data_IF_845971145731
#
_entry.id   IF_845971145731
#
_cell.length_a   1.000
_cell.length_b   1.000
_cell.length_c   1.000
_cell.angle_alpha   90.00
_cell.angle_beta   90.00
_cell.angle_gamma   90.00
#
_symmetry.space_group_name_H-M   'P 1'
#
loop_
_entity.id
_entity.type
_entity.pdbx_description
1 polymer ?
#
# COMPACT_ATOMS: atom_id res chain seq x y z
N UNK A 1 25.88 6.03 -1.28
CA UNK A 1 24.99 7.01 -0.78
C UNK A 1 23.74 6.83 0.21
N UNK A 2 24.02 7.01 1.09
CA UNK A 2 23.10 6.76 2.17
C UNK A 2 21.77 7.25 1.87
N UNK A 3 20.49 6.80 1.46
CA UNK A 3 19.37 7.27 1.05
C UNK A 3 18.46 7.25 2.15
N UNK A 4 17.59 7.90 2.77
CA UNK A 4 16.76 7.72 4.05
C UNK A 4 15.52 8.40 3.40
N UNK A 5 14.40 8.21 3.91
CA UNK A 5 13.25 8.21 4.13
C UNK A 5 12.40 8.28 5.13
N UNK A 6 11.16 9.47 5.32
CA UNK A 6 10.26 8.97 6.59
C UNK A 6 10.05 8.16 7.01
N UNK A 7 10.07 8.28 8.78
CA UNK A 7 10.15 6.72 8.97
C UNK A 7 8.67 6.11 9.45
N UNK A 8 7.96 6.87 9.35
CA UNK A 8 6.57 6.80 9.09
C UNK A 8 6.12 5.15 7.79
N UNK A 9 6.95 5.82 6.83
CA UNK A 9 6.83 4.80 6.01
C UNK A 9 7.65 2.77 6.10
N UNK A 10 6.16 2.38 5.93
CA UNK A 10 6.30 0.99 5.73
C UNK A 10 6.82 0.70 4.54
N UNK A 11 8.02 -0.23 3.93
CA UNK A 11 8.15 -0.58 2.73
C UNK A 11 7.90 -2.15 2.50
N UNK A 12 6.86 -2.42 1.59
CA UNK A 12 6.71 -4.16 1.74
C UNK A 12 7.08 -4.26 0.17
N UNK A 13 8.04 -4.54 0.08
CA UNK A 13 8.58 -5.46 -1.37
C UNK A 13 8.00 -7.02 -1.77
N UNK A 14 7.44 -6.21 -2.83
CA UNK A 14 7.11 -7.86 -3.87
C UNK A 14 7.57 -7.36 -5.61
N UNK A 15 7.53 -9.09 -5.55
CA UNK A 15 8.56 -9.37 -6.93
C UNK A 15 8.18 -8.63 -8.00
N UNK A 16 7.20 -8.31 -8.40
CA UNK A 16 6.27 -7.02 -9.37
C UNK A 16 5.15 -6.65 -8.82
N UNK A 17 5.12 -5.30 -8.68
CA UNK A 17 3.72 -4.43 -8.58
C UNK A 17 2.26 -5.22 -9.58
N UNK A 18 2.19 -5.96 -10.53
CA UNK A 18 1.42 -6.95 -11.22
C UNK A 18 1.05 -8.11 -9.83
N UNK A 19 1.38 -7.89 -8.63
CA UNK A 19 1.08 -8.49 -7.74
C UNK A 19 0.45 -8.49 -6.53
N UNK A 20 0.30 -6.92 -6.71
CA UNK A 20 -0.44 -5.89 -5.67
C UNK A 20 -1.85 -5.79 -6.71
N UNK A 21 -2.69 -6.64 -5.24
CA UNK A 21 -4.31 -6.68 -5.75
C UNK A 21 -4.73 -5.28 -5.38
N UNK A 22 -6.24 -5.44 -5.50
CA UNK A 22 -7.26 -4.35 -4.83
C UNK A 22 -7.60 -4.54 -3.25
N UNK A 23 -7.70 -6.18 -2.99
CA UNK A 23 -7.77 -6.02 -1.78
C UNK A 23 -6.54 -5.94 -0.49
N UNK A 24 -5.41 -5.72 -1.22
CA UNK A 24 -4.19 -5.29 -0.37
C UNK A 24 -4.34 -3.71 0.13
N UNK A 25 -4.38 -3.01 -1.29
CA UNK A 25 -4.50 -1.64 -0.77
C UNK A 25 -5.52 -1.61 0.19
N UNK A 26 -7.14 -1.82 -0.01
CA UNK A 26 -7.90 -1.76 0.90
C UNK A 26 -7.74 -2.30 1.90
N UNK A 27 -7.25 -3.40 1.89
CA UNK A 27 -6.58 -4.11 3.89
C UNK A 27 -5.92 -2.79 4.52
N UNK A 28 -4.94 -2.72 3.68
CA UNK A 28 -3.74 -1.98 4.22
C UNK A 28 -4.25 -0.32 4.96
N UNK A 29 -5.12 -0.08 4.18
CA UNK A 29 -5.75 1.29 4.27
C UNK A 29 -7.10 0.95 5.89
N UNK A 30 -7.52 -0.49 6.07
CA UNK A 30 -8.22 -0.67 6.49
C UNK A 30 -7.81 -0.77 8.16
N UNK A 31 -6.05 -2.23 7.79
CA UNK A 31 -5.42 -1.85 9.22
C UNK A 31 -4.50 -0.58 9.72
N UNK A 32 -5.42 0.60 9.23
CA UNK A 32 -5.20 1.86 9.74
C UNK A 32 -3.82 2.62 8.68
N UNK A 33 -3.35 2.16 7.94
CA UNK A 33 -3.15 2.99 7.27
C UNK A 33 -3.21 4.04 6.83
N UNK A 34 -2.81 5.33 6.86
CA UNK A 34 -3.47 7.09 6.56
C UNK A 34 -3.37 7.17 4.86
N UNK A 35 -2.56 6.50 4.16
CA UNK A 35 -1.98 6.16 2.83
C UNK A 35 -1.45 4.66 2.06
N UNK A 36 -1.60 4.56 0.99
CA UNK A 36 -1.09 3.82 0.27
C UNK A 36 -0.03 3.86 -0.90
N UNK A 37 0.78 4.02 -1.06
CA UNK A 37 1.16 4.11 -2.73
C UNK A 37 2.13 3.04 -3.39
N UNK A 38 2.17 2.64 -4.62
CA UNK A 38 2.68 1.74 -4.97
C UNK A 38 3.94 2.24 -6.25
N UNK A 39 5.35 1.34 -5.68
CA UNK A 39 6.03 2.30 -6.84
C UNK A 39 6.62 1.11 -7.58
N UNK A 40 6.32 1.36 -8.42
CA UNK A 40 6.24 0.07 -10.09
C UNK A 40 7.69 0.57 -10.83
N UNK A 41 7.69 -0.10 -11.97
CA UNK A 41 9.04 -0.46 -13.04
C UNK A 41 8.25 1.17 -14.02
N UNK A 42 9.17 1.56 -14.63
CA UNK A 42 8.67 2.70 -15.83
C UNK A 42 7.67 1.73 -16.91
N UNK A 43 6.69 2.63 -17.30
CA UNK A 43 6.07 1.93 -18.24
C UNK A 43 6.81 1.22 -19.63
N UNK A 44 6.40 0.20 -19.84
CA UNK A 44 7.44 -0.03 -21.51
C UNK A 44 8.83 -1.24 -20.55
N UNK A 45 9.09 -0.93 -19.20
CA UNK A 45 9.99 -1.79 -18.93
C UNK A 45 9.72 -2.66 -17.85
N UNK A 46 8.93 -2.91 -17.88
CA UNK A 46 8.13 -3.84 -16.45
C UNK A 46 8.72 -5.24 -17.36
N UNK A 47 9.47 -6.08 -16.03
CA UNK A 47 10.25 -7.23 -16.30
C UNK A 47 8.76 -8.41 -16.82
N UNK A 48 7.94 -8.33 -16.20
CA UNK A 48 6.70 -9.14 -16.71
C UNK A 48 5.65 -8.36 -17.68
N UNK A 49 6.48 -8.00 -18.16
CA UNK A 49 5.77 -7.11 -19.83
C UNK A 49 4.57 -6.11 -19.03
N UNK A 50 3.71 -6.24 -18.36
CA UNK A 50 2.06 -6.05 -17.68
C UNK A 50 1.94 -5.52 -16.62
N UNK A 51 2.88 -5.76 -15.61
CA UNK A 51 2.81 -5.96 -14.31
C UNK A 51 2.37 -4.48 -13.63
N UNK A 52 3.05 -3.62 -14.52
CA UNK A 52 3.34 -2.18 -13.37
C UNK A 52 1.43 -1.78 -14.13
N UNK A 53 1.28 -2.21 -15.09
CA UNK A 53 0.08 -2.02 -16.13
C UNK A 53 -1.35 -2.29 -15.80
N UNK A 54 -1.49 -3.18 -14.88
CA UNK A 54 -1.96 -4.14 -13.76
C UNK A 54 -2.19 -3.41 -13.02
N UNK A 55 -1.23 -2.89 -11.97
CA UNK A 55 -1.01 -2.38 -11.22
C UNK A 55 -2.14 -0.97 -11.07
N UNK A 56 -1.58 -0.39 -12.25
CA UNK A 56 -1.67 1.29 -12.23
C UNK A 56 -3.61 1.29 -12.34
N UNK A 57 -3.64 0.22 -13.48
CA UNK A 57 -5.38 0.00 -13.28
C UNK A 57 -6.07 -0.10 -12.11
N UNK A 58 -5.22 -0.97 -11.27
CA UNK A 58 -6.38 -1.80 -9.59
C UNK A 58 -5.64 -0.42 -8.70
N UNK A 59 -5.01 0.40 -8.64
CA UNK A 59 -5.25 1.57 -8.06
C UNK A 59 -5.74 2.69 -8.52
N UNK A 60 -6.03 3.29 -9.80
CA UNK A 60 -7.02 3.64 -10.50
C UNK A 60 -8.92 3.69 -9.75
N UNK A 61 -8.60 2.16 -9.92
CA UNK A 61 -10.44 1.66 -9.54
C UNK A 61 -10.60 1.95 -8.01
N UNK A 62 -9.19 1.57 -6.98
CA UNK A 62 -9.47 1.53 -5.64
C UNK A 62 -9.30 2.84 -5.30
N UNK A 63 -8.95 3.85 -6.01
CA UNK A 63 -9.12 5.69 -5.72
C UNK A 63 -10.61 6.10 -6.38
N UNK A 64 -11.39 5.16 -6.99
CA UNK A 64 -13.20 5.31 -7.36
C UNK A 64 -13.73 4.64 -6.34
N UNK A 65 -13.26 3.49 -5.78
CA UNK A 65 -14.23 3.40 -4.49
C UNK A 65 -13.90 3.94 -3.34
N UNK A 66 -12.71 4.51 -2.95
CA UNK A 66 -12.94 5.73 -1.86
C UNK A 66 -13.29 6.52 -2.18
N UNK A 67 -13.26 7.27 -3.61
CA UNK A 67 -14.17 8.37 -3.68
C UNK A 67 -16.06 8.13 -3.07
N UNK A 68 -16.32 6.85 -3.86
CA UNK A 68 -17.41 6.41 -3.63
C UNK A 68 -18.01 6.05 -2.26
N UNK A 69 -17.12 6.04 -1.20
CA UNK A 69 -17.32 5.76 -0.12
C UNK A 69 -16.46 6.95 1.75
N UNK A 70 -16.43 8.28 0.61
CA UNK A 70 -16.29 9.38 1.13
C UNK A 70 -15.18 9.59 1.34
N UNK A 71 -14.20 8.57 1.01
CA UNK A 71 -12.34 8.82 1.62
C UNK A 71 -12.12 9.41 0.97
N UNK A 72 -10.64 10.55 0.90
CA UNK A 72 -9.75 10.93 -0.23
C UNK A 72 -9.23 9.77 -1.40
N UNK A 73 -9.20 10.33 -2.59
CA UNK A 73 -8.78 9.14 -3.45
C UNK A 73 -7.12 9.57 -3.25
N UNK A 74 -6.65 10.50 -3.26
CA UNK A 74 -4.99 10.78 -2.83
C UNK A 74 -4.31 10.31 -2.03
N UNK A 75 -5.05 9.64 -0.77
CA UNK A 75 -4.30 8.51 -0.01
C UNK A 75 -3.81 7.43 -0.29
N UNK A 76 -4.35 6.78 -1.88
CA UNK A 76 -3.75 5.84 -2.76
C UNK A 76 -3.14 6.39 -3.88
N UNK A 77 -2.16 6.54 -4.06
CA UNK A 77 -1.13 6.73 -5.19
C UNK A 77 -0.54 5.62 -6.35
N UNK A 78 -0.10 5.48 -7.25
CA UNK A 78 1.09 4.97 -7.77
C UNK A 78 2.38 6.10 -8.93
N UNK A 79 3.36 5.35 -8.61
CA UNK A 79 4.65 5.84 -9.24
C UNK A 79 5.39 4.73 -9.47
N UNK A 80 6.10 5.34 -11.05
CA UNK A 80 6.59 4.45 -12.11
C UNK A 80 8.24 4.85 -11.91
N UNK A 81 9.26 3.78 -11.53
CA UNK A 81 10.59 4.31 -11.48
C UNK A 81 11.20 2.98 -11.52
N UNK A 82 12.62 3.39 -12.16
CA UNK A 82 14.02 2.03 -12.63
C UNK A 82 14.43 2.07 -11.21
N UNK A 83 15.25 0.82 -11.33
CA UNK A 83 15.68 0.72 -9.88
C UNK A 83 16.98 1.33 -10.00
N UNK A 84 17.50 2.25 -11.00
CA UNK A 84 18.47 3.38 -10.69
C UNK A 84 18.47 5.04 -10.04
N UNK A 85 16.86 4.93 -9.95
CA UNK A 85 16.28 5.78 -9.25
C UNK A 85 15.77 6.14 -8.04
N UNK A 86 17.16 5.31 -6.84
CA UNK A 86 16.40 5.76 -5.56
C UNK A 86 16.48 7.01 -4.61
N UNK A 87 16.89 7.99 -5.31
CA UNK A 87 17.24 9.43 -4.96
C UNK A 87 15.32 10.17 -5.38
N UNK A 88 15.01 9.33 -6.32
CA UNK A 88 13.74 9.85 -7.32
C UNK A 88 12.42 8.82 -6.31
N UNK A 89 13.14 8.08 -5.36
CA UNK A 89 12.01 6.93 -4.82
C UNK A 89 12.04 7.75 -3.13
N UNK A 90 13.33 8.53 -2.73
CA UNK A 90 13.09 9.10 -1.59
C UNK A 90 12.70 10.50 -1.41
N UNK A 91 12.11 11.09 -2.72
CA UNK A 91 11.65 12.20 -3.10
C UNK A 91 10.47 11.83 -3.01
N UNK A 92 9.77 11.12 -3.43
CA UNK A 92 8.36 10.46 -4.06
C UNK A 92 8.18 10.06 -2.12
N UNK A 93 8.44 9.54 -1.52
CA UNK A 93 8.41 9.18 -0.40
C UNK A 93 8.03 10.55 0.62
N UNK A 94 9.23 11.16 0.23
CA UNK A 94 8.81 12.72 1.20
C UNK A 94 7.42 13.24 0.13
N UNK A 95 7.55 13.29 -1.05
CA UNK A 95 5.76 14.15 -1.07
C UNK A 95 5.05 13.47 -0.62
N UNK A 96 4.57 12.07 -0.82
CA UNK A 96 3.45 10.87 -0.32
C UNK A 96 2.76 11.75 1.37
N UNK A 97 3.71 11.21 1.70
CA UNK A 97 3.93 11.62 3.52
C UNK A 97 3.67 13.03 3.84
N UNK A 98 3.99 13.97 3.03
CA UNK A 98 3.61 15.71 3.10
C UNK A 98 2.10 15.64 2.63
N UNK A 99 1.28 15.14 1.71
CA UNK A 99 0.28 14.91 0.91
C UNK A 99 -0.34 13.78 2.50
N UNK A 100 -0.16 12.91 2.76
CA UNK A 100 -0.88 12.35 4.12
C UNK A 100 -0.98 12.76 5.16
N UNK A 101 -0.37 14.08 5.60
CA UNK A 101 -0.39 14.56 6.62
C UNK A 101 -1.19 15.79 6.38
N UNK A 102 -1.16 16.39 5.17
CA UNK A 102 -2.04 17.49 4.63
C UNK A 102 -3.28 17.13 4.44
N UNK A 103 -3.71 15.92 4.37
CA UNK A 103 -4.84 15.55 4.37
C UNK A 103 -5.69 14.67 5.88
N UNK A 104 -4.83 14.71 6.79
CA UNK A 104 -5.07 14.00 7.99
C UNK A 104 -5.15 12.65 8.42
N UNK A 105 -5.32 12.38 9.49
CA UNK A 105 -5.36 10.75 9.94
C UNK A 105 -6.87 10.29 8.81
N UNK A 106 -6.96 8.99 8.14
CA UNK A 106 -7.84 8.40 7.84
C UNK A 106 -9.24 8.37 8.72
N UNK A 107 -10.10 8.08 7.68
CA UNK A 107 -11.34 8.12 8.92
C UNK A 107 -11.96 7.04 9.76
N UNK A 108 -10.72 5.59 9.37
CA UNK A 108 -10.45 4.56 9.91
C UNK A 108 -9.91 5.13 11.15
N UNK A 109 -8.78 5.63 11.00
CA UNK A 109 -7.91 5.89 12.36
C UNK A 109 -9.06 6.97 13.10
N UNK A 110 -9.39 8.15 12.73
CA UNK A 110 -10.50 8.94 13.58
C UNK A 110 -11.25 8.17 14.12
N UNK A 111 -12.54 7.15 14.04
CA UNK A 111 -13.04 6.13 14.17
C UNK A 111 -12.81 5.21 15.51
N UNK A 112 -11.14 4.47 15.08
CA UNK A 112 -10.58 3.91 16.04
C UNK A 112 -10.13 5.00 17.22
N UNK A 113 -10.07 6.40 16.89
CA UNK A 113 -9.53 7.44 18.50
C UNK A 113 -10.79 7.34 19.15
N UNK A 114 -11.61 7.69 17.95
CA UNK A 114 -13.21 8.22 19.00
C UNK A 114 -13.75 7.02 19.81
N UNK A 115 -13.45 6.01 19.31
CA UNK A 115 -13.57 4.91 20.27
C UNK A 115 -12.82 4.36 21.12
N UNK A 116 -11.68 5.14 21.67
CA UNK A 116 -10.69 4.90 22.45
C UNK A 116 -9.97 3.29 21.94
N UNK A 117 -9.94 3.03 20.78
CA UNK A 117 -9.19 1.34 20.59
C UNK A 117 -8.34 2.34 20.46
N UNK A 118 -6.64 2.28 20.64
CA UNK A 118 -5.34 2.66 20.06
C UNK A 118 -4.71 1.32 19.27
N UNK A 119 -5.44 1.83 17.92
CA UNK A 119 -4.72 0.51 16.47
C UNK A 119 -3.54 1.34 16.55
N UNK A 120 -2.82 2.39 17.16
CA UNK A 120 -1.58 3.10 16.40
C UNK A 120 -0.30 2.01 16.97
N UNK A 121 -0.79 1.37 17.95
CA UNK A 121 0.56 0.59 18.57
C UNK A 121 1.21 -0.65 17.58
N UNK A 122 1.74 -0.88 16.90
CA UNK A 122 2.39 -1.62 16.39
C UNK A 122 1.86 -3.07 16.00
N UNK A 123 0.80 -3.15 14.67
CA UNK A 123 0.67 -4.76 14.76
C UNK A 123 1.85 -5.71 14.30
N UNK A 124 2.81 -6.22 15.43
CA UNK A 124 3.85 -7.01 15.26
C UNK A 124 3.21 -7.92 14.18
N UNK A 125 3.71 -8.04 12.84
CA UNK A 125 3.34 -9.06 11.89
C UNK A 125 4.05 -10.37 12.28
N UNK A 126 4.23 -10.87 13.78
CA UNK A 126 4.81 -11.80 13.99
C UNK A 126 3.64 -13.30 14.09
N UNK A 127 2.85 -12.70 14.92
CA UNK A 127 1.60 -13.77 15.15
C UNK A 127 0.31 -14.04 14.55
N UNK A 128 0.22 -13.62 13.29
CA UNK A 128 -0.49 -14.57 12.52
C UNK A 128 -0.57 -15.86 12.14
N UNK A 129 -1.06 -16.61 13.08
CA UNK A 129 -0.88 -18.41 12.89
C UNK A 129 -1.41 -18.80 11.46
N UNK A 130 -0.29 -19.32 10.66
CA UNK A 130 -0.81 -19.53 9.70
C UNK A 130 -1.91 -21.16 10.13
N UNK A 131 -3.21 -21.21 9.86
CA UNK A 131 -4.14 -21.99 10.12
C UNK A 131 -3.57 -22.79 9.17
N UNK A 132 -2.75 -24.22 9.71
CA UNK A 132 -2.01 -25.57 8.83
C UNK A 132 -3.50 -26.29 8.73
N UNK A 133 -4.09 -25.99 8.56
CA UNK A 133 -5.13 -27.53 8.49
C UNK A 133 -5.71 -27.19 6.77
N UNK A 134 -4.98 -27.90 5.65
CA UNK A 134 -5.48 -28.18 4.57
C UNK A 134 -5.26 -29.99 4.25
N UNK A 135 -5.67 -30.50 4.80
CA UNK A 135 -5.60 -32.13 4.95
C UNK A 135 -5.89 -32.09 3.07
N UNK A 136 -5.27 -33.12 1.84
CA UNK A 136 -5.38 -32.99 0.94
C UNK A 136 -6.92 -33.95 1.07
N UNK A 137 -7.81 -34.08 0.64
CA UNK A 137 -8.95 -35.08 0.47
C UNK A 137 -8.54 -35.87 -1.12
N UNK A 138 -8.13 -36.82 -0.81
CA UNK A 138 -8.01 -38.00 -1.56
C UNK A 138 -9.34 -38.19 -1.86
N UNK A 139 -9.93 -38.14 -3.82
CA UNK A 139 -10.78 -38.68 -4.47
C UNK A 139 -10.81 -40.37 -4.76
N UNK A 140 -11.79 -41.00 -4.13
CA UNK A 140 -11.49 -42.31 -4.75
C UNK A 140 -12.78 -42.30 -5.68
#
# INVERSE_FOLDING_TARGET
MRLSYPPEIKVIQVPCTGRVDIIHLLNALGDGADGVYVAGCLEGECHYRTGNLRAKKRVAYVKKVLAEIGMEPDRVAMYNLSSAQGKRFAEIADEITARIRELGPSPVNQRAAAMGTDLAAGTDLKSVPLNRNLSPQTNQ
#
